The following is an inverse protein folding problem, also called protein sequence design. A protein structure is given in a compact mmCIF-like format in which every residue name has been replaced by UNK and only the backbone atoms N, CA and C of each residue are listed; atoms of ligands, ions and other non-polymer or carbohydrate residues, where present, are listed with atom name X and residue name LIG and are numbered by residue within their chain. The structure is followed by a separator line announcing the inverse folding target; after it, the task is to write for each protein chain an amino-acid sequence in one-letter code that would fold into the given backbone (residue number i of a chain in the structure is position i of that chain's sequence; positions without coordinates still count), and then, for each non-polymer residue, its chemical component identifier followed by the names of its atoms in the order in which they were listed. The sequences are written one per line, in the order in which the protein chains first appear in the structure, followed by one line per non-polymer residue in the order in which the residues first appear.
data_IF_833576561139
#
_entry.id   IF_833576561139
#
_cell.length_a   1.000
_cell.length_b   1.000
_cell.length_c   1.000
_cell.angle_alpha   90.00
_cell.angle_beta   90.00
_cell.angle_gamma   90.00
#
_symmetry.space_group_name_H-M   'P 1'
#
loop_
_entity.id
_entity.type
_entity.pdbx_description
1 polymer ?
#
# COMPACT_ATOMS: atom_id res chain seq x y z
N UNK A 1 6.48 19.28 21.64
CA UNK A 1 6.83 19.37 20.30
C UNK A 1 5.26 17.99 19.93
N UNK A 2 4.51 18.39 19.52
CA UNK A 2 3.13 17.50 18.68
C UNK A 2 3.52 17.76 17.30
N UNK A 3 4.00 16.51 16.61
CA UNK A 3 4.29 16.43 15.21
C UNK A 3 3.04 15.71 14.58
N UNK A 4 2.43 16.55 14.07
CA UNK A 4 1.25 16.83 13.13
C UNK A 4 1.63 15.95 12.00
N UNK A 5 1.86 14.99 12.16
CA UNK A 5 1.77 14.23 10.44
C UNK A 5 0.85 14.39 9.76
N UNK A 6 1.17 15.09 8.77
CA UNK A 6 0.04 15.53 7.46
C UNK A 6 0.43 14.58 6.34
N UNK A 7 -0.27 13.44 6.61
CA UNK A 7 -0.32 12.61 5.74
C UNK A 7 -1.78 12.92 5.08
N UNK A 8 -2.47 13.58 5.61
CA UNK A 8 -3.82 13.96 4.89
C UNK A 8 -4.17 15.87 4.99
N UNK A 9 -3.97 16.35 3.54
CA UNK A 9 -4.38 17.17 3.25
C UNK A 9 -5.30 17.51 2.62
N UNK A 10 -6.94 17.38 3.08
CA UNK A 10 -8.06 17.01 2.14
C UNK A 10 -8.16 17.87 1.49
N UNK A 11 -7.96 19.30 1.15
CA UNK A 11 -7.67 20.30 -0.32
C UNK A 11 -6.39 20.12 -1.01
N UNK A 12 -5.80 19.16 -0.87
CA UNK A 12 -4.66 18.88 -1.70
C UNK A 12 -4.63 17.41 -2.06
N UNK A 13 -4.97 17.22 -4.08
CA UNK A 13 -4.73 15.89 -4.23
C UNK A 13 -3.19 15.42 -4.19
N UNK A 14 -2.25 16.25 -4.18
CA UNK A 14 -0.94 15.72 -3.91
C UNK A 14 0.32 16.24 -2.89
N UNK A 15 1.09 15.44 -2.59
CA UNK A 15 1.64 15.67 -1.92
C UNK A 15 2.85 16.17 -2.28
N UNK A 16 2.96 17.57 -2.75
CA UNK A 16 3.75 18.66 -3.75
C UNK A 16 5.40 19.01 -3.10
N UNK A 17 6.01 17.63 -2.42
CA UNK A 17 7.25 17.96 -2.25
C UNK A 17 8.47 17.18 -3.10
N UNK A 18 9.31 17.54 -3.52
CA UNK A 18 10.31 17.17 -4.75
C UNK A 18 11.67 16.14 -4.17
N UNK A 19 11.06 14.57 -3.79
CA UNK A 19 11.75 13.78 -3.36
C UNK A 19 10.24 13.29 -1.95
N UNK A 20 9.07 13.43 -2.11
CA UNK A 20 8.53 12.94 -0.99
C UNK A 20 7.84 11.70 -1.48
N UNK A 21 8.29 10.25 -1.66
CA UNK A 21 7.54 9.65 -1.82
C UNK A 21 6.87 8.94 -0.47
N UNK A 22 5.69 8.55 -1.22
CA UNK A 22 4.59 7.95 0.17
C UNK A 22 5.00 6.71 0.08
N UNK A 23 5.28 6.42 1.75
CA UNK A 23 5.95 4.91 2.17
C UNK A 23 4.47 3.90 2.74
N UNK A 24 4.46 2.74 2.06
CA UNK A 24 3.49 1.93 2.66
C UNK A 24 3.88 1.30 4.13
N UNK A 25 3.10 0.91 5.00
CA UNK A 25 3.26 0.14 6.22
C UNK A 25 4.05 -0.65 5.52
N UNK A 26 5.42 -1.10 6.31
CA UNK A 26 6.14 -2.14 5.91
C UNK A 26 6.48 -3.42 6.85
N UNK A 27 6.18 -4.44 6.60
CA UNK A 27 6.12 -5.78 7.62
C UNK A 27 7.39 -6.92 6.90
N UNK A 28 7.42 -8.24 7.69
CA UNK A 28 7.51 -9.60 7.32
C UNK A 28 6.62 -10.05 6.56
N UNK A 29 6.62 -10.84 6.05
CA UNK A 29 5.63 -12.26 5.38
C UNK A 29 4.75 -12.41 7.01
N UNK A 30 5.56 -13.10 8.15
CA UNK A 30 4.75 -13.65 9.39
C UNK A 30 3.99 -12.54 9.72
N UNK A 31 4.96 -11.13 10.34
CA UNK A 31 3.65 -10.04 10.62
C UNK A 31 2.59 -9.38 9.67
N UNK A 32 2.52 -9.60 8.31
CA UNK A 32 1.61 -9.49 7.46
C UNK A 32 0.64 -10.70 6.87
N UNK A 33 0.92 -11.58 7.45
CA UNK A 33 0.19 -12.70 7.59
C UNK A 33 -0.82 -12.58 8.70
N UNK A 34 -0.39 -12.47 10.05
CA UNK A 34 -1.05 -11.72 11.44
C UNK A 34 -1.98 -10.62 11.49
N UNK A 35 -1.84 -10.11 10.57
CA UNK A 35 -3.34 -9.19 10.51
C UNK A 35 -4.63 -9.75 10.05
N UNK A 36 -5.41 -9.73 10.65
CA UNK A 36 -6.61 -9.67 10.52
C UNK A 36 -7.67 -9.01 9.72
N UNK A 37 -7.79 -9.05 8.59
CA UNK A 37 -8.42 -8.54 7.55
C UNK A 37 -10.02 -8.42 7.62
N UNK A 38 -11.03 -8.48 7.26
CA UNK A 38 -12.44 -9.00 6.69
C UNK A 38 -12.63 -8.25 5.22
N UNK A 39 -13.68 -8.38 4.55
CA UNK A 39 -14.08 -8.03 3.18
C UNK A 39 -14.54 -6.38 3.10
N UNK A 40 -14.45 -5.68 4.33
CA UNK A 40 -14.64 -4.49 4.61
C UNK A 40 -13.31 -3.74 4.30
N UNK A 41 -12.24 -4.23 4.08
CA UNK A 41 -10.83 -3.74 4.41
C UNK A 41 -10.24 -4.00 2.68
N UNK A 42 -10.76 -4.25 1.94
CA UNK A 42 -10.82 -4.18 0.55
C UNK A 42 -9.76 -3.29 0.20
N UNK A 43 -8.59 -3.13 -0.40
CA UNK A 43 -7.51 -2.09 -1.06
C UNK A 43 -6.44 -1.82 0.02
N UNK A 44 -6.47 -2.37 1.40
CA UNK A 44 -5.32 -2.24 1.61
C UNK A 44 -4.19 -2.63 1.47
N UNK A 45 -2.40 -1.98 1.75
CA UNK A 45 -1.75 -1.90 0.92
C UNK A 45 -0.43 -1.86 2.00
N UNK A 46 0.14 -2.97 2.23
CA UNK A 46 1.36 -3.48 3.13
C UNK A 46 2.63 -3.82 1.81
N UNK A 47 3.70 -3.42 2.14
CA UNK A 47 5.57 -4.26 1.63
C UNK A 47 6.12 -4.89 2.71
N UNK A 48 6.46 -6.21 1.72
CA UNK A 48 6.78 -7.56 2.12
C UNK A 48 7.79 -7.21 2.67
N UNK A 49 9.04 -7.41 3.50
CA UNK A 49 10.38 -7.12 3.18
C UNK A 49 10.83 -8.31 3.19
N UNK A 50 10.23 -9.60 3.32
CA UNK A 50 10.82 -10.77 3.35
C UNK A 50 10.91 -11.41 1.90
N UNK A 51 9.92 -10.79 1.09
CA UNK A 51 9.21 -11.33 -0.56
C UNK A 51 9.66 -9.98 -1.30
N UNK A 52 10.31 -8.51 -0.48
CA UNK A 52 10.44 -7.18 -1.16
C UNK A 52 9.30 -6.68 -1.97
N UNK A 53 8.38 -7.06 -1.38
CA UNK A 53 7.39 -6.90 -2.49
C UNK A 53 6.25 -6.43 -2.35
N UNK A 54 5.61 -5.46 -2.53
CA UNK A 54 3.59 -4.86 -2.26
C UNK A 54 2.81 -5.99 -2.22
N UNK A 55 1.89 -5.94 -1.54
CA UNK A 55 0.85 -6.93 -1.22
C UNK A 55 -0.57 -5.88 -1.24
N UNK A 56 -1.65 -6.60 -1.51
CA UNK A 56 -2.90 -5.68 -1.57
C UNK A 56 -3.78 -6.43 -1.23
N UNK A 57 -5.04 -6.40 0.31
CA UNK A 57 -5.85 -6.98 0.68
C UNK A 57 -7.36 -6.85 -0.67
N UNK A 58 -7.37 -7.97 -1.21
CA UNK A 58 -8.59 -8.11 -2.49
C UNK A 58 -10.15 -8.43 -1.12
N UNK A 59 -9.90 -8.54 -0.12
CA UNK A 59 -11.19 -8.76 0.50
C UNK A 59 -11.25 -10.41 1.51
N UNK A 60 -10.57 -11.34 0.49
CA UNK A 60 -10.36 -12.20 1.25
C UNK A 60 -8.82 -13.41 1.18
N UNK A 61 -8.07 -12.47 0.84
CA UNK A 61 -6.42 -12.87 0.69
C UNK A 61 -5.73 -11.80 -0.03
N UNK A 62 -4.32 -11.81 0.42
CA UNK A 62 -3.35 -10.81 -0.17
C UNK A 62 -2.98 -11.66 -1.47
N UNK A 63 -2.77 -10.30 -2.24
CA UNK A 63 -2.12 -10.63 -3.92
C UNK A 63 -1.10 -9.64 -3.72
N UNK A 64 -0.28 -10.23 -4.51
CA UNK A 64 1.30 -10.00 -5.35
C UNK A 64 1.06 -9.29 -5.97
N UNK A 65 1.41 -7.38 -6.01
CA UNK A 65 1.58 -6.78 -7.19
C UNK A 65 3.19 -7.26 -7.70
N UNK A 66 2.60 -7.71 -9.12
CA UNK A 66 3.65 -7.77 -10.26
C UNK A 66 4.62 -6.80 -10.37
N UNK A 67 5.92 -6.95 -10.48
CA UNK A 67 7.13 -5.76 -10.62
C UNK A 67 7.52 -5.37 -11.88
N UNK A 68 6.68 -6.37 -13.02
CA UNK A 68 7.02 -6.11 -14.46
C UNK A 68 4.86 -6.05 -14.27
N UNK A 69 4.71 -4.49 -14.74
CA UNK A 69 3.02 -3.81 -15.20
C UNK A 69 2.58 -5.11 -16.06
N UNK A 70 1.32 -5.94 -15.08
CA UNK A 70 0.62 -6.06 -16.04
C UNK A 70 -0.27 -4.92 -17.41
N UNK A 71 0.50 -5.41 -18.53
CA UNK A 71 0.31 -4.45 -19.50
C UNK A 71 -0.65 -4.92 -20.62
N UNK A 72 -1.59 -6.11 -19.84
CA UNK A 72 -3.35 -6.49 -20.91
C UNK A 72 -3.97 -5.22 -20.65
N UNK A 73 -4.01 -4.21 -19.73
CA UNK A 73 -5.21 -3.47 -20.06
C UNK A 73 -5.05 -2.28 -21.12
N UNK A 74 -5.15 -1.80 -22.29
CA UNK A 74 -5.29 -1.08 -23.54
C UNK A 74 -6.33 -0.02 -22.58
N UNK A 75 -6.17 0.87 -21.71
CA UNK A 75 -6.73 1.65 -21.18
C UNK A 75 -7.09 2.70 -22.10
N UNK A 76 -8.69 3.35 -22.75
CA UNK A 76 -8.85 4.37 -23.72
C UNK A 76 -8.62 5.55 -23.17
#
# INVERSE_FOLDING_TARGET
MSAQSFIYNPTATTSAATGDGYAVPRTTTAGRLAISFTTVDKGMMVYDTDLNNLFIWNGTAWESVPASGDSSNMQV
#
